data_IF_451835783597
#
_entry.id   IF_451835783597
#
_cell.length_a   1.000
_cell.length_b   1.000
_cell.length_c   1.000
_cell.angle_alpha   90.00
_cell.angle_beta   90.00
_cell.angle_gamma   90.00
#
_symmetry.space_group_name_H-M   'P 1'
#
loop_
_entity.id
_entity.type
_entity.pdbx_description
1 polymer ?
#
# COMPACT_ATOMS: atom_id res chain seq x y z
N UNK A 1 -40.41 55.37 -13.67
CA UNK A 1 -41.86 55.30 -12.53
C UNK A 1 -40.37 54.35 -11.74
N UNK A 2 -39.51 54.77 -10.48
CA UNK A 2 -39.27 54.28 -9.15
C UNK A 2 -40.35 54.07 -8.15
N UNK A 3 -40.74 52.92 -7.84
CA UNK A 3 -40.99 52.93 -6.54
C UNK A 3 -40.25 52.46 -5.21
N UNK A 4 -39.82 52.79 -4.43
CA UNK A 4 -38.74 52.58 -3.49
C UNK A 4 -38.93 51.81 -1.94
N UNK A 5 -37.71 51.01 -1.62
CA UNK A 5 -37.58 50.83 -0.19
C UNK A 5 -37.85 49.19 0.35
N UNK A 6 -36.54 48.60 0.52
CA UNK A 6 -36.61 47.62 1.94
C UNK A 6 -35.08 47.50 2.33
N UNK A 7 -34.93 47.72 3.65
CA UNK A 7 -33.23 47.86 4.25
C UNK A 7 -32.54 46.67 4.17
N UNK A 8 -31.11 46.89 3.82
CA UNK A 8 -29.79 46.10 4.53
C UNK A 8 -30.15 45.82 5.00
N UNK A 9 -30.30 43.96 5.26
CA UNK A 9 -29.77 43.53 6.91
C UNK A 9 -28.44 43.17 7.02
N UNK A 10 -28.31 43.24 7.78
CA UNK A 10 -26.40 42.87 8.19
C UNK A 10 -25.87 41.65 7.57
N UNK A 11 -25.12 41.41 6.56
CA UNK A 11 -24.34 40.41 5.95
C UNK A 11 -23.25 40.28 6.83
N UNK A 12 -23.56 39.60 8.36
CA UNK A 12 -22.36 39.68 8.75
C UNK A 12 -22.49 37.71 9.46
N UNK A 13 -23.01 36.83 8.61
CA UNK A 13 -23.23 35.59 9.09
C UNK A 13 -22.74 34.86 7.04
N UNK A 14 -22.47 35.29 6.55
CA UNK A 14 -22.29 35.05 4.90
C UNK A 14 -20.62 34.37 4.66
N UNK A 15 -20.02 34.26 5.08
CA UNK A 15 -19.00 33.77 5.52
C UNK A 15 -18.37 32.43 6.01
N UNK A 16 -19.10 31.69 6.37
CA UNK A 16 -19.80 30.34 7.06
C UNK A 16 -19.76 28.89 5.62
N UNK A 17 -20.28 29.36 4.22
CA UNK A 17 -20.53 28.34 3.99
C UNK A 17 -19.71 27.92 2.45
N UNK A 18 -18.51 28.18 2.52
CA UNK A 18 -17.12 27.69 1.56
C UNK A 18 -16.17 27.14 1.84
N UNK A 19 -16.28 26.50 3.22
CA UNK A 19 -15.36 25.84 3.60
C UNK A 19 -15.85 24.56 4.31
N UNK A 20 -15.05 23.66 3.80
CA UNK A 20 -15.54 21.70 4.27
C UNK A 20 -15.37 21.73 5.57
N UNK A 21 -15.96 20.38 6.22
CA UNK A 21 -16.42 20.80 7.43
C UNK A 21 -15.54 21.11 8.64
N UNK A 22 -13.98 21.47 8.19
CA UNK A 22 -12.82 21.47 9.09
C UNK A 22 -12.40 23.01 9.50
N UNK A 23 -13.39 24.02 8.66
CA UNK A 23 -13.36 25.53 8.24
C UNK A 23 -13.88 26.24 9.43
N UNK A 24 -14.61 26.12 9.84
CA UNK A 24 -15.68 26.65 10.86
C UNK A 24 -14.85 26.43 12.64
N UNK A 25 -14.53 25.31 12.42
CA UNK A 25 -13.78 25.11 13.77
C UNK A 25 -12.45 25.91 14.08
N UNK A 26 -11.59 25.82 13.21
CA UNK A 26 -10.36 26.44 12.87
C UNK A 26 -10.52 27.81 13.15
N UNK A 27 -11.33 28.42 11.99
CA UNK A 27 -11.88 29.87 12.34
C UNK A 27 -12.06 30.37 13.89
N UNK A 28 -12.82 29.27 14.72
CA UNK A 28 -13.15 29.64 16.00
C UNK A 28 -12.05 29.73 16.88
N UNK A 29 -10.90 28.80 16.90
CA UNK A 29 -9.49 28.60 17.02
C UNK A 29 -8.77 30.05 17.03
N UNK A 30 -8.63 30.31 15.74
CA UNK A 30 -7.76 31.76 15.21
C UNK A 30 -8.45 32.91 15.85
N UNK A 31 -10.00 33.12 16.15
CA UNK A 31 -10.41 33.90 16.74
C UNK A 31 -10.81 34.46 18.87
N UNK A 32 -10.07 33.03 18.39
CA UNK A 32 -10.03 32.35 20.25
C UNK A 32 -8.30 33.01 20.41
N UNK A 33 -7.17 32.86 19.81
CA UNK A 33 -6.31 33.10 19.54
C UNK A 33 -6.20 34.73 19.50
N UNK A 34 -6.59 35.43 18.14
CA UNK A 34 -6.61 36.51 17.93
C UNK A 34 -6.98 37.28 19.23
N UNK A 35 -8.17 37.21 19.60
CA UNK A 35 -8.97 37.40 20.94
C UNK A 35 -7.91 37.30 22.37
N UNK A 36 -7.82 36.21 22.38
CA UNK A 36 -6.50 36.66 23.43
C UNK A 36 -5.24 37.07 23.43
N UNK A 37 -4.78 37.50 21.94
CA UNK A 37 -3.51 38.23 22.13
C UNK A 37 -3.98 39.47 22.19
N UNK A 38 -4.84 40.00 21.27
CA UNK A 38 -5.38 41.77 21.71
C UNK A 38 -5.50 41.67 22.83
N UNK A 39 -6.23 40.34 23.71
CA UNK A 39 -6.73 41.22 25.09
C UNK A 39 -5.12 41.49 26.17
N UNK A 40 -4.47 40.52 25.69
CA UNK A 40 -2.82 40.63 26.14
C UNK A 40 -1.75 41.99 25.41
N UNK A 41 -2.25 42.21 24.44
CA UNK A 41 -1.64 43.39 24.09
C UNK A 41 -2.27 45.01 24.55
N UNK A 42 -3.05 45.06 25.05
CA UNK A 42 -3.87 46.09 25.06
C UNK A 42 -4.25 46.00 26.39
N UNK A 43 -4.78 45.00 27.26
CA UNK A 43 -4.69 45.05 28.73
C UNK A 43 -3.35 44.44 29.26
N UNK A 44 -2.63 43.86 29.30
CA UNK A 44 -1.13 43.09 29.46
C UNK A 44 -0.50 44.42 30.27
N UNK A 45 0.71 44.15 29.84
CA UNK A 45 1.61 44.81 30.29
C UNK A 45 1.95 45.82 29.58
N UNK A 46 1.39 46.70 29.37
CA UNK A 46 0.79 47.62 27.96
C UNK A 46 2.48 48.67 28.10
N UNK A 47 1.99 49.18 26.56
CA UNK A 47 3.53 49.90 25.96
C UNK A 47 3.79 50.64 26.84
N UNK A 48 5.18 49.76 27.17
CA UNK A 48 6.25 50.58 28.13
C UNK A 48 6.63 51.94 27.18
N UNK A 49 6.08 52.95 27.73
CA UNK A 49 6.37 54.16 27.61
C UNK A 49 7.66 54.40 28.37
N UNK A 50 8.99 53.80 27.89
CA UNK A 50 9.93 54.00 27.90
C UNK A 50 10.35 55.20 28.71
N UNK A 51 10.52 55.24 29.83
CA UNK A 51 10.89 57.37 30.05
C UNK A 51 11.41 57.90 29.27
N UNK A 52 11.02 59.16 29.31
CA UNK A 52 11.00 59.96 28.44
C UNK A 52 12.78 60.24 29.09
N UNK A 53 13.68 60.05 27.57
CA UNK A 53 14.67 60.51 28.21
C UNK A 53 15.01 61.74 28.80
N UNK A 54 15.09 61.86 29.89
CA UNK A 54 15.89 62.67 30.70
C UNK A 54 16.68 61.90 32.09
N UNK A 55 17.88 62.26 31.71
CA UNK A 55 18.87 62.12 32.07
C UNK A 55 18.97 61.02 33.31
N UNK A 56 20.12 59.86 32.04
CA UNK A 56 20.83 59.11 33.11
C UNK A 56 20.89 58.31 34.54
N UNK A 57 20.07 57.12 34.22
CA UNK A 57 20.11 56.25 35.14
C UNK A 57 20.15 54.63 34.54
N UNK A 58 21.70 54.05 34.37
CA UNK A 58 21.22 52.48 33.91
C UNK A 58 20.29 51.86 34.25
N UNK A 59 20.14 50.72 33.42
CA UNK A 59 18.89 50.10 33.68
C UNK A 59 19.05 49.19 34.78
N UNK A 60 20.47 48.76 35.35
CA UNK A 60 20.50 48.26 36.37
C UNK A 60 20.55 49.05 37.60
N UNK A 61 20.59 50.27 37.57
CA UNK A 61 20.49 51.32 39.22
C UNK A 61 19.25 51.86 38.81
N UNK A 62 18.43 51.63 38.40
CA UNK A 62 16.87 52.16 38.63
C UNK A 62 16.09 51.99 39.83
N UNK A 63 15.70 52.32 40.86
CA UNK A 63 14.89 51.59 42.06
C UNK A 63 13.63 51.46 40.89
N UNK A 64 13.75 50.03 41.78
CA UNK A 64 12.79 48.60 41.28
C UNK A 64 11.74 49.77 42.17
N UNK A 65 10.51 48.82 41.57
CA UNK A 65 8.70 49.39 42.06
C UNK A 65 8.94 49.05 43.88
N UNK A 66 8.46 49.98 44.55
CA UNK A 66 8.16 49.88 46.14
C UNK A 66 7.74 48.27 46.27
N UNK A 67 8.09 47.47 47.18
CA UNK A 67 7.30 46.42 47.85
C UNK A 67 6.19 46.42 47.71
N UNK A 68 5.29 47.92 48.36
CA UNK A 68 3.75 48.17 48.70
C UNK A 68 3.37 47.41 47.05
N UNK A 69 3.98 47.96 46.34
CA UNK A 69 3.41 48.20 44.63
C UNK A 69 3.44 46.66 43.81
N UNK A 70 4.46 45.91 44.29
CA UNK A 70 5.03 44.57 43.64
C UNK A 70 3.84 43.81 44.64
N UNK A 71 3.68 43.86 46.16
CA UNK A 71 2.94 42.84 46.94
C UNK A 71 1.46 43.18 46.87
N UNK A 72 1.45 44.04 46.34
CA UNK A 72 -0.38 44.67 45.61
C UNK A 72 -0.54 44.47 44.47
N UNK A 73 -0.73 45.55 43.20
CA UNK A 73 -1.15 46.10 42.15
C UNK A 73 -0.38 45.04 40.89
N UNK A 74 1.40 44.62 41.25
CA UNK A 74 1.87 43.73 40.77
C UNK A 74 1.68 42.80 40.47
N UNK A 75 1.62 41.93 41.90
CA UNK A 75 1.48 40.40 42.06
C UNK A 75 -0.56 40.03 41.77
N UNK A 76 -1.14 41.11 42.19
CA UNK A 76 -3.22 40.53 41.66
C UNK A 76 -2.74 40.69 40.29
N UNK A 77 -2.23 41.50 39.62
CA UNK A 77 -2.21 41.71 37.55
C UNK A 77 -1.30 40.32 37.42
N UNK A 78 -0.58 39.36 37.25
CA UNK A 78 0.02 38.41 37.90
C UNK A 78 -0.49 37.17 37.57
N UNK A 79 -1.33 37.51 38.84
CA UNK A 79 -2.47 36.61 39.06
C UNK A 79 -3.62 36.15 38.19
N UNK A 80 -4.56 37.46 37.78
CA UNK A 80 -5.37 37.65 37.46
C UNK A 80 -4.56 37.32 35.72
N UNK A 81 -3.63 37.48 34.91
CA UNK A 81 -3.10 36.63 33.82
C UNK A 81 -2.96 35.02 33.98
N UNK A 82 -2.71 35.09 34.99
CA UNK A 82 -2.07 33.47 35.57
C UNK A 82 -3.54 32.63 34.81
N UNK A 83 -4.77 33.45 35.88
CA UNK A 83 -6.30 32.94 35.59
C UNK A 83 -6.74 33.00 34.11
N UNK A 84 -6.29 33.64 33.66
CA UNK A 84 -6.99 34.38 31.69
C UNK A 84 -6.22 33.05 31.22
N UNK A 85 -4.74 32.70 31.40
CA UNK A 85 -4.03 32.00 30.50
C UNK A 85 -4.61 30.44 31.27
N UNK A 86 -5.00 30.14 32.46
CA UNK A 86 -5.27 28.80 32.70
C UNK A 86 -7.19 28.45 32.35
N UNK A 87 -7.83 29.49 32.02
CA UNK A 87 -9.46 29.68 31.59
C UNK A 87 -8.89 29.51 30.30
N UNK A 88 -8.45 30.20 29.42
CA UNK A 88 -7.78 30.38 27.86
C UNK A 88 -7.74 28.90 27.64
N UNK A 89 -6.55 28.52 28.20
CA UNK A 89 -6.19 26.80 28.03
C UNK A 89 -7.07 25.88 28.23
N UNK A 90 -7.92 26.15 29.19
CA UNK A 90 -8.96 24.22 29.66
C UNK A 90 -9.34 25.05 28.44
N UNK A 91 -10.63 25.81 27.87
CA UNK A 91 -11.03 25.97 27.14
C UNK A 91 -10.33 25.60 25.61
N UNK A 92 -9.24 26.28 24.98
CA UNK A 92 -8.72 26.01 23.85
C UNK A 92 -8.29 24.88 23.67
N UNK A 93 -7.88 24.06 24.53
CA UNK A 93 -6.61 22.64 24.19
C UNK A 93 -8.33 21.69 24.24
N UNK A 94 -9.17 21.30 25.08
CA UNK A 94 -10.08 20.64 24.47
C UNK A 94 -10.91 21.02 23.55
N UNK A 95 -11.11 22.46 22.37
CA UNK A 95 -11.76 22.05 21.74
C UNK A 95 -10.85 21.76 20.38
N UNK A 96 -9.50 22.11 20.30
CA UNK A 96 -8.62 21.92 19.78
C UNK A 96 -8.76 20.17 19.44
N UNK A 97 -8.32 19.59 20.68
CA UNK A 97 -8.43 18.04 20.29
C UNK A 97 -10.06 17.77 19.57
N UNK A 98 -10.99 18.11 19.68
CA UNK A 98 -12.09 18.60 18.62
C UNK A 98 -11.93 17.89 17.39
N UNK A 99 -10.72 18.97 16.64
CA UNK A 99 -10.45 19.30 15.60
C UNK A 99 -9.42 18.59 14.99
N UNK A 100 -8.76 18.26 15.98
CA UNK A 100 -7.28 17.70 15.72
C UNK A 100 -7.86 16.19 14.47
N UNK A 101 -8.70 15.44 14.69
CA UNK A 101 -9.07 14.41 14.16
C UNK A 101 -8.82 14.57 12.73
N UNK A 102 -9.59 15.03 12.54
CA UNK A 102 -10.15 15.75 10.85
C UNK A 102 -9.25 16.31 10.15
N UNK A 103 -7.98 17.30 10.97
CA UNK A 103 -6.86 17.84 10.46
C UNK A 103 -5.83 16.65 9.87
N UNK A 104 -5.93 15.49 11.31
CA UNK A 104 -4.69 14.44 10.99
C UNK A 104 -5.36 13.76 9.40
N UNK A 105 -6.96 13.27 10.00
CA UNK A 105 -7.59 12.79 8.49
C UNK A 105 -6.99 13.20 7.25
N UNK A 106 -7.31 14.50 6.74
CA UNK A 106 -7.04 15.28 5.85
C UNK A 106 -5.52 14.94 4.98
N UNK A 107 -4.56 15.26 6.12
CA UNK A 107 -3.35 15.14 6.12
C UNK A 107 -3.35 13.68 5.38
N UNK A 108 -3.46 12.64 5.95
CA UNK A 108 -3.35 11.03 5.76
C UNK A 108 -3.83 10.68 4.09
N UNK A 109 -5.27 11.74 3.91
CA UNK A 109 -5.31 11.69 2.48
C UNK A 109 -4.70 12.27 1.32
N UNK A 110 -4.23 13.46 1.77
CA UNK A 110 -3.26 13.71 0.96
C UNK A 110 -2.02 12.96 0.76
N UNK A 111 -1.34 12.46 1.87
CA UNK A 111 -0.09 11.91 1.59
C UNK A 111 -0.11 10.64 0.75
N UNK A 112 -1.29 9.90 0.93
CA UNK A 112 -1.85 8.90 0.26
C UNK A 112 -2.50 9.31 -1.48
N UNK A 113 -2.74 10.29 -1.32
CA UNK A 113 -3.14 10.94 -3.08
C UNK A 113 -1.57 11.12 -3.80
N UNK A 114 -0.27 11.82 -3.07
CA UNK A 114 0.56 11.85 -3.82
C UNK A 114 1.45 10.76 -3.89
N UNK A 115 1.63 10.03 -2.83
CA UNK A 115 2.36 8.52 -3.05
C UNK A 115 1.50 7.79 -4.04
N UNK A 116 -0.17 7.72 -3.92
CA UNK A 116 -0.30 7.21 -5.52
C UNK A 116 0.26 8.10 -6.69
N UNK A 117 0.22 9.08 -6.59
CA UNK A 117 0.54 10.14 -7.94
C UNK A 117 1.67 9.53 -8.66
N UNK A 118 2.68 9.57 -7.31
CA UNK A 118 4.52 9.37 -7.39
C UNK A 118 4.45 7.87 -8.30
N UNK A 119 3.75 7.10 -7.35
CA UNK A 119 3.70 5.33 -7.76
C UNK A 119 3.23 5.20 -9.17
N UNK A 120 1.96 6.38 -9.73
CA UNK A 120 1.82 6.22 -10.63
C UNK A 120 3.09 6.20 -12.00
N UNK A 121 3.49 7.41 -11.53
CA UNK A 121 4.80 7.41 -12.20
C UNK A 121 5.57 6.75 -12.60
N UNK A 122 6.22 6.47 -11.80
CA UNK A 122 7.68 5.52 -11.67
C UNK A 122 6.90 3.73 -11.99
N UNK A 123 5.76 3.28 -12.04
CA UNK A 123 5.09 2.54 -12.35
C UNK A 123 5.25 2.79 -14.09
N UNK A 124 4.65 3.95 -14.26
CA UNK A 124 4.78 4.13 -15.81
C UNK A 124 6.02 3.78 -16.79
N UNK A 125 7.06 4.27 -15.94
CA UNK A 125 8.53 3.89 -16.37
C UNK A 125 8.78 2.78 -16.10
N UNK A 126 8.47 2.32 -15.38
CA UNK A 126 9.72 0.89 -15.00
C UNK A 126 8.54 -0.43 -15.32
N UNK A 127 7.46 -0.34 -15.21
CA UNK A 127 6.25 -1.66 -15.25
C UNK A 127 5.53 -2.00 -16.33
N UNK A 128 4.68 -0.81 -16.55
CA UNK A 128 3.82 -0.80 -17.51
C UNK A 128 4.26 -1.40 -19.46
N UNK A 129 5.30 -1.22 -19.77
CA UNK A 129 6.09 -2.23 -20.61
C UNK A 129 5.93 -3.53 -20.84
N UNK A 130 5.78 -3.92 -19.49
CA UNK A 130 4.96 -5.46 -19.65
C UNK A 130 3.36 -5.43 -18.85
N UNK A 131 3.75 -5.26 -18.12
CA UNK A 131 1.93 -5.27 -17.09
C UNK A 131 1.13 -4.32 -17.62
N UNK A 132 1.14 -3.41 -18.70
CA UNK A 132 0.16 -2.53 -19.14
C UNK A 132 0.00 -1.40 -18.78
N UNK A 133 -0.40 -0.45 -19.15
CA UNK A 133 -0.50 0.98 -18.55
C UNK A 133 -1.38 1.39 -17.39
N UNK A 134 -2.42 0.29 -17.40
CA UNK A 134 -3.73 0.31 -16.50
C UNK A 134 -3.36 -0.84 -15.35
N UNK A 135 -2.23 -1.65 -15.08
CA UNK A 135 -2.66 -3.02 -14.50
C UNK A 135 -3.11 -3.85 -14.67
N UNK A 136 -3.43 -4.11 -16.58
CA UNK A 136 -4.45 -5.02 -16.86
C UNK A 136 -3.62 -6.28 -17.42
N UNK A 137 -1.96 -6.34 -17.00
CA UNK A 137 -1.17 -7.45 -17.18
C UNK A 137 -0.91 -7.38 -18.78
N UNK A 138 0.08 -8.19 -19.53
CA UNK A 138 0.26 -7.99 -20.76
C UNK A 138 1.56 -9.49 -21.37
N UNK A 139 2.52 -9.15 -21.71
CA UNK A 139 4.09 -10.26 -21.85
C UNK A 139 5.29 -9.70 -21.66
N UNK A 140 6.20 -9.92 -21.87
CA UNK A 140 7.73 -9.70 -21.58
C UNK A 140 8.46 -10.80 -22.46
N UNK A 141 9.48 -10.50 -22.84
CA UNK A 141 10.57 -11.10 -23.88
C UNK A 141 10.74 -12.42 -23.02
N UNK A 142 11.08 -13.72 -23.68
CA UNK A 142 10.95 -14.73 -22.62
C UNK A 142 12.63 -14.82 -22.30
N UNK A 143 12.97 -15.49 -21.05
CA UNK A 143 14.39 -15.10 -20.19
C UNK A 143 15.53 -15.75 -20.92
N UNK A 144 14.65 -17.23 -21.71
CA UNK A 144 15.61 -18.22 -22.58
C UNK A 144 15.59 -17.70 -23.93
N UNK A 145 16.96 -16.90 -24.36
CA UNK A 145 16.68 -16.81 -25.72
C UNK A 145 16.35 -17.90 -27.16
N UNK A 146 16.06 -19.26 -26.66
CA UNK A 146 16.21 -20.16 -27.74
C UNK A 146 14.74 -19.99 -27.27
N UNK A 147 13.90 -19.56 -26.82
CA UNK A 147 12.44 -19.70 -26.68
C UNK A 147 11.85 -18.64 -27.23
N UNK A 148 10.93 -18.46 -28.37
CA UNK A 148 9.95 -17.47 -29.53
C UNK A 148 8.81 -16.93 -28.37
N UNK A 149 8.52 -17.84 -27.74
CA UNK A 149 7.10 -17.51 -27.26
C UNK A 149 7.39 -16.47 -26.00
N UNK A 150 6.59 -15.12 -26.32
CA UNK A 150 6.35 -14.16 -25.18
C UNK A 150 6.13 -14.69 -23.65
N UNK A 151 7.00 -14.30 -22.76
CA UNK A 151 6.71 -14.39 -21.33
C UNK A 151 5.12 -13.76 -21.11
N UNK A 152 4.45 -14.86 -20.28
CA UNK A 152 2.89 -13.81 -19.95
C UNK A 152 3.10 -13.19 -18.54
N UNK A 153 3.29 -11.74 -18.87
CA UNK A 153 3.06 -10.94 -18.00
C UNK A 153 1.64 -11.34 -16.76
N UNK A 154 1.54 -11.01 -15.54
CA UNK A 154 -0.09 -11.08 -14.63
C UNK A 154 -0.26 -9.60 -14.68
N UNK A 155 -2.00 -9.91 -15.07
CA UNK A 155 -2.63 -8.55 -13.96
C UNK A 155 -2.28 -8.36 -12.99
N UNK A 156 -2.22 -7.23 -12.54
CA UNK A 156 -1.69 -6.63 -11.11
C UNK A 156 -3.12 -5.48 -10.87
N UNK A 157 -4.11 -5.25 -11.20
CA UNK A 157 -5.56 -5.02 -11.50
C UNK A 157 -5.99 -5.80 -10.27
N UNK A 158 -5.68 -7.25 -10.00
CA UNK A 158 -6.57 -7.85 -9.30
C UNK A 158 -5.81 -8.85 -8.53
N UNK A 159 -4.54 -8.33 -8.08
CA UNK A 159 -3.65 -9.52 -7.24
C UNK A 159 -4.22 -9.26 -5.90
N UNK A 160 -5.30 -8.19 -5.21
CA UNK A 160 -5.71 -8.72 -4.02
C UNK A 160 -6.71 -10.09 -4.12
N UNK A 161 -7.71 -9.90 -5.50
CA UNK A 161 -8.51 -10.86 -5.15
C UNK A 161 -8.19 -12.26 -5.36
N UNK A 162 -6.70 -12.28 -6.28
CA UNK A 162 -6.36 -13.30 -6.22
C UNK A 162 -5.07 -14.22 -5.10
N UNK A 163 -5.42 -13.46 -4.30
CA UNK A 163 -4.68 -13.91 -3.01
C UNK A 163 -5.68 -13.40 -2.15
N UNK A 164 -6.95 -13.07 -2.02
CA UNK A 164 -7.64 -12.81 -1.07
C UNK A 164 -7.57 -14.08 0.42
N UNK A 165 -7.65 -15.03 0.20
CA UNK A 165 -8.07 -16.00 1.29
C UNK A 165 -6.47 -16.98 0.70
N UNK A 166 -5.79 -16.44 0.44
CA UNK A 166 -4.54 -17.50 0.37
C UNK A 166 -3.65 -17.62 1.74
N UNK A 167 -3.60 -18.66 2.10
CA UNK A 167 -2.87 -19.43 3.67
C UNK A 167 -0.94 -19.09 2.93
N UNK A 168 -1.41 -19.09 1.27
CA UNK A 168 0.44 -18.76 1.28
C UNK A 168 1.13 -17.28 0.97
N UNK A 169 -0.12 -16.44 0.71
CA UNK A 169 0.01 -14.98 0.53
C UNK A 169 -0.95 -14.32 1.98
N UNK A 170 -0.25 -14.55 3.26
CA UNK A 170 -1.34 -13.72 4.27
C UNK A 170 -0.76 -11.89 4.49
N UNK A 171 -0.20 -11.52 3.58
CA UNK A 171 -0.19 -10.36 3.28
C UNK A 171 0.12 -9.87 2.04
N UNK A 172 -0.59 -9.63 1.02
CA UNK A 172 -0.62 -9.09 -0.44
C UNK A 172 0.50 -8.01 -0.63
N UNK A 173 0.02 -6.71 0.05
CA UNK A 173 1.19 -5.51 0.10
C UNK A 173 2.20 -6.19 -0.07
N UNK A 174 2.77 -6.80 1.52
CA UNK A 174 4.44 -7.35 1.68
C UNK A 174 4.57 -8.60 0.52
N UNK A 175 3.65 -9.08 -0.13
CA UNK A 175 4.31 -9.99 -1.41
C UNK A 175 4.42 -9.00 -2.27
N UNK A 176 3.72 -8.23 -2.67
CA UNK A 176 4.40 -7.15 -3.87
C UNK A 176 5.49 -6.64 -3.57
N UNK A 177 5.98 -5.77 -2.08
CA UNK A 177 7.33 -4.95 -1.99
C UNK A 177 8.44 -6.28 -2.00
N UNK A 178 8.32 -7.50 -1.43
CA UNK A 178 8.67 -8.32 -1.58
C UNK A 178 9.40 -8.75 -3.04
N UNK A 179 8.63 -8.77 -3.92
CA UNK A 179 8.33 -9.06 -5.32
C UNK A 179 9.23 -8.09 -6.16
N UNK A 180 8.86 -6.23 -5.67
CA UNK A 180 9.69 -5.91 -6.43
C UNK A 180 11.12 -5.43 -5.74
N UNK A 181 11.57 -5.76 -4.53
CA UNK A 181 12.81 -5.44 -3.95
C UNK A 181 13.64 -7.36 -4.51
N UNK A 182 13.36 -7.86 -4.42
CA UNK A 182 13.56 -9.46 -4.90
C UNK A 182 13.64 -9.54 -6.44
N UNK A 183 12.70 -9.61 -7.26
CA UNK A 183 12.74 -9.92 -8.08
C UNK A 183 11.41 -11.09 -8.38
N UNK A 184 11.89 -12.00 -9.27
CA UNK A 184 11.41 -13.23 -9.67
C UNK A 184 12.39 -14.18 -9.96
N UNK A 185 13.51 -14.86 -9.86
CA UNK A 185 14.52 -15.80 -10.50
C UNK A 185 13.90 -16.71 -11.40
N UNK A 186 14.39 -16.50 -12.54
CA UNK A 186 13.47 -17.16 -14.00
C UNK A 186 13.05 -16.79 -14.79
N UNK A 187 12.53 -15.50 -14.40
CA UNK A 187 11.93 -14.51 -14.74
C UNK A 187 12.13 -13.28 -15.61
N UNK A 188 11.37 -12.50 -16.25
CA UNK A 188 11.87 -11.07 -17.01
C UNK A 188 11.55 -10.28 -15.64
N UNK A 189 11.21 -10.34 -14.57
CA UNK A 189 10.91 -9.80 -13.70
C UNK A 189 12.24 -9.46 -12.46
N UNK A 190 12.51 -8.62 -12.89
CA UNK A 190 14.05 -8.99 -11.89
C UNK A 190 14.15 -7.59 -11.31
N UNK A 191 14.78 -7.66 -10.05
CA UNK A 191 14.58 -6.93 -8.67
C UNK A 191 14.81 -5.35 -8.98
N UNK A 192 14.06 -4.80 -8.47
CA UNK A 192 13.43 -3.20 -8.52
C UNK A 192 14.12 -2.53 -7.38
N UNK A 193 14.05 -2.95 -6.34
CA UNK A 193 14.98 -2.01 -5.23
C UNK A 193 16.77 -2.66 -4.63
N UNK A 194 17.19 -1.20 -4.66
CA UNK A 194 18.77 -1.31 -4.72
C UNK A 194 18.96 -2.54 -3.50
N UNK A 195 17.98 -2.86 -2.51
CA UNK A 195 18.69 -4.33 -1.98
C UNK A 195 18.69 -5.00 -2.88
N UNK A 196 18.13 -5.52 -3.79
CA UNK A 196 18.26 -6.41 -5.04
C UNK A 196 19.01 -6.54 -5.96
N UNK A 197 19.86 -5.49 -6.01
CA UNK A 197 20.38 -5.04 -7.19
C UNK A 197 19.54 -3.85 -8.50
N UNK A 198 18.69 -3.10 -7.80
CA UNK A 198 17.60 -2.14 -8.70
C UNK A 198 17.97 -0.85 -8.40
N UNK A 199 17.33 0.10 -8.81
CA UNK A 199 18.06 1.32 -9.11
C UNK A 199 16.45 2.23 -8.04
N UNK A 200 15.52 2.10 -7.66
CA UNK A 200 14.67 2.07 -6.85
C UNK A 200 14.93 2.05 -5.30
N UNK A 201 14.54 3.38 -4.94
CA UNK A 201 14.96 3.21 -3.15
C UNK A 201 13.51 2.89 -2.76
N UNK A 202 13.73 2.19 -1.22
CA UNK A 202 12.44 1.60 -0.63
C UNK A 202 11.49 2.58 -0.03
N UNK A 203 11.37 3.79 -0.75
CA UNK A 203 10.16 4.54 -0.48
C UNK A 203 9.65 4.47 -2.09
N UNK A 204 10.36 4.63 -2.82
CA UNK A 204 9.92 4.30 -4.26
C UNK A 204 8.57 3.14 -4.95
N UNK A 205 9.51 2.08 -3.96
CA UNK A 205 9.36 1.09 -4.37
C UNK A 205 7.85 1.17 -3.31
N UNK A 206 7.39 1.56 -2.40
CA UNK A 206 5.94 1.82 -1.59
C UNK A 206 5.09 2.56 -2.27
N UNK A 207 5.87 3.31 -2.97
CA UNK A 207 4.93 4.48 -3.42
C UNK A 207 4.20 3.45 -4.66
N UNK A 208 5.29 2.59 -5.24
CA UNK A 208 4.36 1.73 -6.54
C UNK A 208 3.73 0.71 -6.09
N UNK A 209 3.97 0.37 -4.87
CA UNK A 209 3.42 -0.86 -4.12
C UNK A 209 1.82 -0.20 -3.72
N UNK A 210 1.53 1.17 -3.35
CA UNK A 210 0.61 1.85 -3.04
C UNK A 210 -0.65 2.14 -4.72
N UNK A 211 0.00 2.43 -5.79
CA UNK A 211 -0.41 2.49 -6.43
C UNK A 211 -1.05 0.91 -6.91
N UNK A 212 -0.10 0.45 -6.90
CA UNK A 212 -1.19 -1.05 -7.27
C UNK A 212 -2.16 -1.29 -6.66
N UNK A 213 -2.01 -1.17 -5.25
CA UNK A 213 -2.99 -1.25 -3.94
C UNK A 213 -4.48 -0.47 -4.72
N UNK A 214 -4.02 0.79 -5.20
CA UNK A 214 -4.91 1.85 -5.00
C UNK A 214 -6.05 1.44 -6.36
N UNK A 215 -5.41 0.58 -7.28
CA UNK A 215 -6.31 0.58 -8.91
C UNK A 215 -7.19 -0.88 -8.54
N UNK A 216 -7.37 -1.85 -7.75
CA UNK A 216 -7.92 -3.27 -7.69
C UNK A 216 -9.72 -3.13 -8.27
N UNK A 217 -9.44 -3.98 -9.35
CA UNK A 217 -10.67 -4.21 -9.84
C UNK A 217 -12.00 -5.33 -8.95
N UNK A 218 -10.78 -6.08 -8.31
CA UNK A 218 -11.77 -7.26 -7.71
C UNK A 218 -12.21 -8.40 -8.08
N UNK A 219 -11.84 -8.45 -9.51
CA UNK A 219 -12.29 -9.27 -10.72
C UNK A 219 -11.40 -10.44 -10.82
N UNK A 220 -11.78 -11.37 -10.57
CA UNK A 220 -10.87 -12.33 -11.43
C UNK A 220 -11.34 -13.66 -12.06
N UNK A 221 -10.99 -13.62 -13.40
CA UNK A 221 -11.44 -14.81 -14.28
C UNK A 221 -12.20 -15.48 -13.64
N UNK A 222 -13.62 -15.85 -14.54
CA UNK A 222 -14.77 -16.87 -14.43
C UNK A 222 -14.10 -18.23 -14.26
N UNK A 223 -14.16 -18.90 -13.20
CA UNK A 223 -13.90 -20.43 -13.08
C UNK A 223 -14.80 -21.26 -14.36
N UNK A 224 -16.18 -20.72 -14.17
CA UNK A 224 -16.63 -20.81 -15.73
C UNK A 224 -16.26 -20.70 -16.78
N UNK A 225 -15.62 -20.29 -17.11
CA UNK A 225 -14.85 -20.04 -18.37
C UNK A 225 -13.98 -21.10 -18.93
N UNK A 226 -13.40 -22.44 -17.98
CA UNK A 226 -13.41 -23.28 -18.19
C UNK A 226 -14.17 -24.58 -18.39
N UNK A 227 -15.15 -24.64 -18.02
CA UNK A 227 -16.03 -25.54 -18.15
C UNK A 227 -16.31 -26.20 -19.53
N UNK A 228 -16.09 -27.44 -19.62
CA UNK A 228 -15.98 -28.64 -20.44
C UNK A 228 -14.96 -28.32 -21.94
N UNK A 229 -13.91 -27.46 -21.25
CA UNK A 229 -12.77 -27.48 -21.50
C UNK A 229 -11.86 -29.15 -21.47
N UNK A 230 -11.16 -29.42 -22.39
CA UNK A 230 -9.77 -30.15 -22.24
C UNK A 230 -9.29 -30.27 -21.32
N UNK A 231 -8.10 -31.17 -20.80
CA UNK A 231 -7.62 -31.06 -19.39
C UNK A 231 -5.72 -30.35 -20.13
N UNK A 232 -5.97 -30.52 -21.15
CA UNK A 232 -4.24 -30.01 -22.10
C UNK A 232 -4.78 -28.33 -22.22
N UNK A 233 -5.90 -27.75 -22.59
CA UNK A 233 -6.55 -26.88 -23.21
C UNK A 233 -6.08 -26.10 -21.48
N UNK A 234 -7.08 -26.29 -20.53
CA UNK A 234 -6.73 -25.89 -19.37
C UNK A 234 -5.30 -25.77 -18.38
N UNK A 235 -4.55 -27.11 -18.73
CA UNK A 235 -2.65 -26.94 -18.50
C UNK A 235 -1.91 -25.96 -19.39
N UNK A 236 -2.45 -25.84 -20.68
CA UNK A 236 -1.94 -24.22 -21.90
C UNK A 236 -1.86 -23.59 -21.06
N UNK A 237 -2.93 -22.86 -21.20
CA UNK A 237 -3.47 -21.79 -20.59
C UNK A 237 -3.01 -21.49 -19.32
N UNK A 238 -3.24 -22.27 -18.41
CA UNK A 238 -3.11 -21.56 -16.98
C UNK A 238 -1.39 -22.46 -16.13
N UNK A 239 -1.46 -23.73 -16.18
CA UNK A 239 -0.17 -24.10 -15.71
C UNK A 239 1.04 -24.03 -16.68
N UNK A 240 1.21 -24.12 -18.12
CA UNK A 240 2.20 -24.51 -18.97
C UNK A 240 2.82 -22.69 -18.89
N UNK A 241 2.60 -21.90 -18.66
CA UNK A 241 3.51 -20.68 -17.73
C UNK A 241 4.38 -20.55 -16.85
N UNK A 242 3.77 -21.26 -15.68
CA UNK A 242 5.58 -21.59 -15.31
C UNK A 242 6.06 -23.04 -15.34
N UNK A 243 4.70 -24.12 -15.78
CA UNK A 243 5.38 -25.55 -16.01
C UNK A 243 5.98 -25.66 -17.16
N UNK A 244 6.22 -24.88 -18.58
CA UNK A 244 6.64 -25.23 -19.45
C UNK A 244 5.16 -25.94 -20.47
N UNK A 245 5.18 -25.85 -21.40
CA UNK A 245 4.23 -26.32 -22.72
C UNK A 245 4.19 -28.05 -22.34
N UNK A 246 5.50 -28.49 -22.23
CA UNK A 246 5.94 -29.64 -22.23
C UNK A 246 5.76 -30.33 -21.02
N UNK A 247 5.62 -29.44 -19.86
CA UNK A 247 5.72 -29.75 -18.58
C UNK A 247 7.12 -29.78 -18.22
N UNK A 248 8.38 -29.46 -19.23
CA UNK A 248 9.32 -29.25 -19.04
C UNK A 248 9.84 -28.43 -17.63
N UNK A 249 9.54 -27.51 -16.91
CA UNK A 249 9.91 -26.53 -16.01
C UNK A 249 10.08 -25.00 -16.37
N UNK A 250 9.58 -23.97 -15.89
CA UNK A 250 10.53 -22.90 -15.73
C UNK A 250 10.74 -22.43 -14.46
N UNK A 251 9.58 -21.38 -13.81
CA UNK A 251 9.66 -21.16 -12.82
C UNK A 251 9.28 -22.18 -11.85
N UNK A 252 8.27 -22.72 -12.45
CA UNK A 252 7.67 -24.13 -11.67
C UNK A 252 8.94 -25.26 -12.00
N UNK A 253 8.87 -26.32 -11.22
CA UNK A 253 9.32 -27.46 -11.78
C UNK A 253 9.02 -27.97 -12.60
N UNK A 254 9.33 -28.94 -12.96
CA UNK A 254 9.32 -30.32 -13.95
C UNK A 254 7.99 -31.12 -13.42
N UNK A 255 6.97 -31.34 -14.39
CA UNK A 255 6.14 -32.51 -13.76
C UNK A 255 6.13 -33.91 -14.29
N UNK A 256 7.34 -34.18 -15.47
CA UNK A 256 7.12 -35.33 -16.00
C UNK A 256 7.10 -36.71 -15.05
N UNK A 257 7.75 -36.07 -13.66
CA UNK A 257 7.78 -37.54 -12.67
C UNK A 257 7.21 -36.78 -11.09
N UNK A 258 5.92 -35.80 -11.42
CA UNK A 258 5.57 -35.20 -10.32
C UNK A 258 5.05 -36.31 -9.63
N UNK A 259 3.96 -37.52 -9.63
CA UNK A 259 3.59 -38.56 -9.13
C UNK A 259 4.48 -39.65 -8.56
N UNK A 260 5.96 -39.73 -8.69
CA UNK A 260 7.01 -40.27 -8.49
C UNK A 260 7.32 -39.43 -6.66
N UNK A 261 7.20 -38.17 -7.06
CA UNK A 261 7.67 -37.18 -6.00
C UNK A 261 6.44 -37.27 -4.45
N UNK A 262 5.21 -37.99 -5.20
CA UNK A 262 4.90 -38.16 -4.32
C UNK A 262 4.43 -39.78 -3.94
N UNK A 263 5.35 -40.47 -3.89
CA UNK A 263 5.42 -41.91 -4.06
C UNK A 263 4.53 -43.26 -4.98
N UNK A 264 4.01 -42.66 -5.80
CA UNK A 264 3.90 -43.69 -7.47
C UNK A 264 4.94 -43.97 -8.14
N UNK A 265 4.91 -45.43 -7.99
CA UNK A 265 5.98 -46.39 -8.88
C UNK A 265 5.25 -46.54 -10.11
N UNK A 266 4.30 -46.32 -10.29
CA UNK A 266 4.11 -46.81 -11.51
C UNK A 266 2.95 -48.18 -11.29
N UNK A 267 2.77 -48.59 -10.59
CA UNK A 267 2.62 -50.40 -9.91
C UNK A 267 1.02 -50.43 -9.23
N UNK A 268 0.77 -49.63 -8.29
CA UNK A 268 -0.44 -49.67 -7.48
C UNK A 268 -1.30 -48.27 -7.36
N UNK A 269 -2.87 -48.67 -7.52
CA UNK A 269 -3.52 -48.04 -7.87
C UNK A 269 -3.84 -46.88 -6.23
N UNK A 270 -3.41 -47.41 -5.47
CA UNK A 270 -3.65 -46.66 -3.81
C UNK A 270 -2.69 -45.58 -3.77
N UNK A 271 -1.43 -45.50 -4.16
CA UNK A 271 -0.49 -44.31 -4.62
C UNK A 271 -0.54 -44.06 -5.36
N UNK A 272 -1.46 -44.51 -6.67
CA UNK A 272 -1.89 -43.29 -7.60
C UNK A 272 -2.80 -41.78 -6.78
N UNK A 273 -3.73 -42.95 -6.42
CA UNK A 273 -4.76 -42.23 -6.28
C UNK A 273 -4.26 -40.97 -4.96
N UNK A 274 -3.18 -41.31 -3.89
CA UNK A 274 -3.04 -40.26 -3.09
C UNK A 274 -1.85 -39.54 -3.86
N UNK A 275 -0.85 -39.65 -5.06
CA UNK A 275 -0.41 -39.23 -5.87
C UNK A 275 -1.64 -37.43 -6.61
N UNK A 276 -2.32 -38.06 -6.94
CA UNK A 276 -3.62 -37.84 -7.34
C UNK A 276 -4.11 -36.50 -6.69
N UNK A 277 -4.35 -36.91 -5.26
CA UNK A 277 -4.83 -36.09 -3.93
C UNK A 277 -4.18 -35.06 -3.73
N UNK A 278 -2.49 -35.68 -3.81
CA UNK A 278 -1.44 -34.76 -3.43
C UNK A 278 -1.39 -33.34 -4.78
N UNK A 279 -1.50 -33.79 -5.60
CA UNK A 279 -1.35 -32.98 -6.73
C UNK A 279 -2.67 -32.04 -6.92
N UNK A 280 -4.00 -32.73 -6.36
CA UNK A 280 -5.31 -31.78 -6.18
C UNK A 280 -5.16 -30.61 -4.98
N UNK A 281 -4.69 -30.88 -4.07
CA UNK A 281 -4.43 -30.26 -2.90
C UNK A 281 -3.39 -28.97 -3.54
N UNK A 282 -2.28 -29.18 -4.44
CA UNK A 282 -1.62 -28.49 -4.07
C UNK A 282 -2.16 -27.32 -5.45
N UNK A 283 -3.36 -28.02 -6.26
CA UNK A 283 -3.98 -26.96 -7.15
C UNK A 283 -4.92 -25.92 -6.30
N UNK A 284 -5.61 -26.60 -5.22
CA UNK A 284 -6.42 -26.42 -4.66
C UNK A 284 -6.00 -24.85 -3.67
N UNK A 285 -5.11 -25.32 -3.11
CA UNK A 285 -3.93 -24.77 -1.74
C UNK A 285 -3.14 -23.47 -2.23
N UNK A 286 -2.31 -23.94 -3.78
CA UNK A 286 -1.05 -23.58 -4.07
C UNK A 286 -0.25 -24.10 -3.28
N UNK A 287 0.96 -23.61 -3.53
CA UNK A 287 2.00 -24.08 -2.80
C UNK A 287 3.44 -22.80 -2.90
N UNK A 288 4.03 -22.78 -1.55
CA UNK A 288 5.34 -22.14 -1.55
C UNK A 288 6.18 -23.11 -0.86
N UNK A 289 7.17 -22.69 -2.01
CA UNK A 289 8.50 -23.12 -2.06
C UNK A 289 9.87 -22.48 -1.54
N UNK A 290 10.55 -22.13 -0.56
CA UNK A 290 11.80 -21.31 -0.36
C UNK A 290 12.47 -21.11 -1.45
N UNK A 291 12.97 -20.00 -1.57
CA UNK A 291 13.38 -19.69 -2.89
C UNK A 291 13.09 -19.59 -4.40
N UNK A 292 11.80 -20.15 -4.07
CA UNK A 292 11.29 -20.36 -5.56
C UNK A 292 9.82 -19.18 -5.73
N UNK A 293 9.07 -19.04 -6.79
CA UNK A 293 8.11 -18.26 -6.97
C UNK A 293 6.67 -19.09 -6.50
N UNK A 294 6.03 -18.41 -5.56
CA UNK A 294 4.78 -19.73 -5.01
C UNK A 294 4.10 -19.57 -5.92
N UNK A 295 3.67 -21.11 -6.01
CA UNK A 295 2.25 -21.65 -6.92
C UNK A 295 1.35 -21.24 -6.10
N UNK A 296 0.31 -20.47 -7.34
CA UNK A 296 -1.12 -19.76 -6.47
C UNK A 296 -1.76 -21.06 -6.64
N UNK A 297 -3.06 -20.69 -5.81
CA UNK A 297 -4.32 -21.66 -5.15
C UNK A 297 -4.97 -21.25 -6.57
N UNK A 298 -5.46 -22.03 -7.14
CA UNK A 298 -6.65 -21.95 -7.83
C UNK A 298 -8.15 -21.77 -8.39
N UNK A 299 -8.47 -22.35 -7.27
CA UNK A 299 -9.60 -22.97 -6.16
C UNK A 299 -10.44 -22.00 -6.69
N UNK A 300 -10.30 -20.40 -6.93
CA UNK A 300 -10.96 -19.07 -7.41
C UNK A 300 -11.44 -19.18 -8.87
N UNK A 301 -10.28 -20.07 -9.40
CA UNK A 301 -10.10 -19.64 -11.11
C UNK A 301 -10.70 -20.80 -11.88
N UNK A 302 -10.62 -22.06 -11.19
CA UNK A 302 -11.01 -23.81 -11.76
C UNK A 302 -12.29 -24.13 -10.77
N UNK A 303 -12.99 -24.69 -11.79
CA UNK A 303 -13.95 -25.54 -11.50
C UNK A 303 -13.30 -27.22 -10.89
N UNK A 304 -13.83 -27.35 -9.80
CA UNK A 304 -13.62 -28.92 -9.45
C UNK A 304 -13.59 -29.90 -10.65
N UNK A 305 -14.35 -30.07 -11.43
CA UNK A 305 -14.18 -30.63 -12.68
C UNK A 305 -12.85 -30.05 -13.83
N UNK A 306 -12.29 -28.73 -13.94
CA UNK A 306 -11.43 -28.26 -14.70
C UNK A 306 -10.38 -28.81 -14.14
N UNK A 307 -10.19 -28.97 -12.78
CA UNK A 307 -8.72 -28.93 -12.10
C UNK A 307 -8.72 -30.86 -12.06
N UNK A 308 -10.28 -31.61 -12.15
CA UNK A 308 -10.01 -32.84 -12.62
C UNK A 308 -9.19 -33.54 -13.55
N UNK A 309 -9.58 -32.75 -14.94
CA UNK A 309 -9.27 -32.89 -16.51
C UNK A 309 -7.90 -32.42 -16.16
N UNK A 310 -7.19 -31.60 -15.38
CA UNK A 310 -6.06 -31.01 -15.70
C UNK A 310 -5.12 -32.10 -14.74
N UNK A 311 -6.02 -32.87 -14.20
CA UNK A 311 -4.73 -33.96 -13.10
C UNK A 311 -5.11 -35.05 -13.78
N UNK A 312 -6.18 -35.19 -14.67
CA UNK A 312 -6.07 -36.46 -15.76
C UNK A 312 -4.79 -36.28 -17.04
N UNK A 313 -4.76 -34.84 -17.28
CA UNK A 313 -3.59 -34.63 -18.02
C UNK A 313 -2.32 -34.51 -17.66
N UNK A 314 -1.82 -34.41 -16.68
CA UNK A 314 -0.57 -34.67 -15.82
C UNK A 314 -0.56 -35.94 -16.24
N UNK A 315 -1.34 -37.00 -15.50
CA UNK A 315 -1.17 -38.20 -15.25
C UNK A 315 -0.63 -38.97 -17.05
N UNK A 316 -1.33 -38.35 -17.89
CA UNK A 316 -1.40 -39.21 -19.34
C UNK A 316 0.29 -38.84 -19.58
N UNK A 317 1.33 -37.61 -19.41
CA UNK A 317 2.50 -37.51 -19.61
C UNK A 317 3.35 -38.09 -18.28
N UNK A 318 3.06 -38.90 -17.30
CA UNK A 318 3.97 -39.38 -16.57
C UNK A 318 5.41 -40.31 -17.02
N UNK A 319 6.58 -39.52 -16.53
CA UNK A 319 7.60 -40.81 -16.81
C UNK A 319 8.47 -40.86 -15.87
N UNK A 320 8.53 -42.06 -15.17
CA UNK A 320 9.21 -42.29 -14.15
C UNK A 320 10.86 -42.45 -14.14
N UNK A 321 11.34 -42.28 -12.96
CA UNK A 321 12.83 -42.58 -13.36
C UNK A 321 13.43 -41.32 -13.63
N UNK A 322 13.37 -40.34 -14.35
CA UNK A 322 13.79 -39.24 -14.59
C UNK A 322 14.26 -38.25 -13.92
N UNK A 323 15.24 -37.08 -14.17
CA UNK A 323 15.79 -36.14 -12.89
C UNK A 323 14.86 -35.49 -12.39
N UNK A 324 15.09 -35.12 -11.23
CA UNK A 324 13.59 -34.39 -10.27
C UNK A 324 13.88 -32.64 -10.32
N UNK A 325 14.65 -32.24 -11.00
CA UNK A 325 14.84 -30.96 -11.16
C UNK A 325 15.35 -30.22 -12.76
N UNK A 326 15.00 -29.94 -13.49
CA UNK A 326 15.29 -29.44 -14.73
C UNK A 326 14.13 -27.57 -14.39
N UNK A 327 15.36 -27.26 -13.76
CA UNK A 327 14.65 -25.60 -13.84
C UNK A 327 15.53 -25.01 -14.41
N UNK A 328 14.96 -24.07 -15.62
CA UNK A 328 15.69 -23.42 -16.58
C UNK A 328 16.42 -22.31 -15.81
N UNK A 329 17.47 -21.76 -15.58
CA UNK A 329 18.10 -20.68 -15.27
C UNK A 329 18.40 -20.66 -13.54
N UNK A 330 18.51 -21.86 -12.87
CA UNK A 330 19.38 -22.07 -11.69
C UNK A 330 20.71 -22.36 -11.91
N UNK A 331 21.77 -21.45 -11.66
CA UNK A 331 23.00 -21.59 -11.46
C UNK A 331 23.45 -22.93 -10.51
N UNK A 332 24.16 -24.11 -11.26
CA UNK A 332 23.70 -25.81 -10.08
C UNK A 332 24.83 -25.24 -8.95
N UNK A 333 24.16 -24.95 -7.90
CA UNK A 333 24.57 -25.59 -6.47
C UNK A 333 25.80 -25.83 -6.50
N UNK A 334 26.83 -25.48 -6.11
CA UNK A 334 28.45 -26.25 -6.47
C UNK A 334 28.05 -27.40 -5.36
N UNK A 335 28.64 -28.74 -6.15
CA UNK A 335 28.95 -29.51 -4.57
C UNK A 335 30.46 -29.10 -4.28
N UNK A 336 30.56 -29.00 -3.28
CA UNK A 336 31.83 -29.01 -2.65
C UNK A 336 31.32 -30.47 -1.39
#
# INVERSE_FOLDING_TARGET
MPEPGSPAMNHLFLAAEGGGPGTVPLLILIVALVGFGLAYFVVGPGKRSGPKRNADIPLAMRPYHADEELETTGMERAMAWGVALAVFASLFIPLYWLIEPTRINNAVDDFYDADVAAGRAEYQNACASCHGVNLEGGSAPHPSPDVDAPWPAPALDNIVARYADSEIVPDVREFILLTLIHGRPGTPMNAFGVAGGGVYSDNQLEQITTYILSVQTGEIPEAQAFVGRSGEDVFEVSCARCHGPNAEGYVGPQLWNVYERYGWSGEDDESLVQARNAVRQVLQEGRNLPGNAPMPSFALELTDDAIEAVIDHIESFQDLGGPRTAQIGGLPEGDD
#
